data_IF_780881287918
#
_entry.id   IF_780881287918
#
_cell.length_a   1.000
_cell.length_b   1.000
_cell.length_c   1.000
_cell.angle_alpha   90.00
_cell.angle_beta   90.00
_cell.angle_gamma   90.00
#
_symmetry.space_group_name_H-M   'P 1'
#
loop_
_entity.id
_entity.type
_entity.pdbx_description
1 polymer ?
#
# COMPACT_ATOMS: atom_id res chain seq x y z
N UNK A 1 -8.68 4.49 4.90
CA UNK A 1 -7.40 4.47 5.27
C UNK A 1 -7.83 3.71 7.09
N UNK A 2 -7.51 2.72 7.71
CA UNK A 2 -7.97 2.35 9.10
C UNK A 2 -6.42 2.90 9.76
N UNK A 3 -6.65 2.87 10.87
CA UNK A 3 -5.59 2.68 11.84
C UNK A 3 -5.56 1.83 12.21
N UNK A 4 -4.03 1.26 11.98
CA UNK A 4 -3.61 -0.38 12.44
C UNK A 4 -3.33 0.08 14.24
N UNK A 5 -3.61 -1.42 14.63
CA UNK A 5 -3.63 -2.02 15.72
C UNK A 5 -2.57 -2.53 15.82
N UNK A 6 -1.74 -2.87 17.13
CA UNK A 6 -0.44 -3.83 17.07
C UNK A 6 -0.52 -4.12 19.05
N UNK A 7 -0.42 -4.99 19.20
CA UNK A 7 -0.67 -5.72 20.77
C UNK A 7 -1.92 -5.32 21.35
N UNK A 8 -3.18 -4.87 20.39
CA UNK A 8 -3.93 -4.45 20.81
C UNK A 8 -4.20 -3.08 20.84
N UNK A 9 -3.11 -1.83 20.75
CA UNK A 9 -3.22 -0.76 20.84
C UNK A 9 -3.38 -0.26 19.64
N UNK A 10 -4.24 1.00 19.59
CA UNK A 10 -4.36 1.45 18.55
C UNK A 10 -3.06 2.61 18.05
N UNK A 11 -2.68 1.99 16.88
CA UNK A 11 -1.64 3.18 16.86
C UNK A 11 -1.81 4.83 15.63
N UNK A 12 -1.08 5.53 16.13
CA UNK A 12 -1.18 6.74 14.95
C UNK A 12 -1.02 6.54 13.36
N UNK A 13 -0.28 5.57 13.30
CA UNK A 13 0.19 4.71 11.67
C UNK A 13 -1.39 4.87 11.25
N UNK A 14 -1.59 5.03 9.63
CA UNK A 14 -2.89 5.02 8.89
C UNK A 14 -2.72 3.85 8.00
N UNK A 15 -3.38 3.16 7.54
CA UNK A 15 -2.70 2.08 6.49
C UNK A 15 -4.43 1.86 5.44
N UNK A 16 -4.23 1.49 4.43
CA UNK A 16 -5.33 0.80 3.67
C UNK A 16 -5.82 -0.52 3.99
N UNK A 17 -7.12 -0.34 4.08
CA UNK A 17 -7.78 -1.38 4.68
C UNK A 17 -7.59 -2.86 4.06
N UNK A 18 -7.14 -3.71 4.71
CA UNK A 18 -6.68 -5.20 3.77
C UNK A 18 -7.60 -6.02 4.42
N UNK A 19 -7.63 -7.49 3.83
CA UNK A 19 -8.06 -8.44 4.13
C UNK A 19 -6.70 -9.71 3.66
N UNK A 20 -6.41 -9.99 4.85
CA UNK A 20 -5.68 -11.17 4.33
C UNK A 20 -6.32 -12.78 4.43
N UNK A 21 -6.27 -13.04 3.52
CA UNK A 21 -6.25 -14.47 3.15
C UNK A 21 -5.00 -15.39 3.07
N UNK A 22 -4.68 -16.45 3.62
CA UNK A 22 -2.90 -16.96 4.15
C UNK A 22 -2.97 -18.24 2.73
N UNK A 23 -3.49 -17.57 1.59
CA UNK A 23 -3.26 -18.97 0.36
C UNK A 23 -2.87 -18.15 -1.03
N UNK A 24 -2.11 -19.13 -1.67
CA UNK A 24 -1.28 -18.24 -3.22
C UNK A 24 -1.06 -19.44 -4.06
N UNK A 25 -0.25 -19.28 -4.99
CA UNK A 25 -0.45 -20.27 -5.69
C UNK A 25 0.94 -21.61 -5.16
N UNK A 26 1.64 -21.12 -4.44
CA UNK A 26 2.39 -21.93 -3.58
C UNK A 26 1.96 -22.33 -2.13
N UNK A 27 0.59 -22.14 -2.19
CA UNK A 27 -0.34 -23.04 -1.47
C UNK A 27 -0.18 -24.50 -1.21
N UNK A 28 0.10 -25.49 -0.49
CA UNK A 28 0.78 -27.00 -0.26
C UNK A 28 -0.82 -27.66 -0.41
N UNK A 29 -1.01 -28.43 -0.95
CA UNK A 29 -1.85 -29.13 -1.11
C UNK A 29 -1.89 -30.76 -0.20
N UNK A 30 -2.05 -31.06 0.61
CA UNK A 30 -2.28 -32.80 1.24
C UNK A 30 -3.48 -33.32 1.12
N UNK A 31 -4.58 -33.03 2.36
CA UNK A 31 -6.15 -33.46 1.90
C UNK A 31 -6.47 -32.24 1.67
N UNK A 32 -6.33 -31.22 2.16
CA UNK A 32 -7.33 -30.11 1.84
C UNK A 32 -6.02 -29.05 1.60
N UNK A 33 -5.86 -27.97 0.80
CA UNK A 33 -4.98 -26.24 1.35
C UNK A 33 -4.72 -25.73 2.21
N UNK A 34 -3.33 -25.87 2.35
CA UNK A 34 -2.77 -25.39 3.71
C UNK A 34 -2.32 -24.05 3.81
N UNK A 35 -2.55 -23.37 4.97
CA UNK A 35 -1.61 -21.87 5.12
C UNK A 35 -0.53 -21.79 5.04
N UNK A 36 0.17 -22.68 4.57
CA UNK A 36 1.51 -22.39 4.60
C UNK A 36 2.10 -22.78 2.86
N UNK A 37 3.46 -22.40 2.93
CA UNK A 37 4.75 -22.94 1.48
C UNK A 37 5.59 -23.79 2.10
N UNK A 38 6.20 -24.78 1.23
CA UNK A 38 6.55 -25.89 1.03
C UNK A 38 7.22 -26.38 -0.32
N UNK A 39 7.36 -24.75 -0.75
CA UNK A 39 8.66 -24.24 -1.73
C UNK A 39 7.75 -23.81 -3.05
N UNK A 40 8.09 -24.47 -4.10
CA UNK A 40 7.52 -24.09 -5.41
C UNK A 40 6.51 -24.95 -5.57
N UNK A 41 5.21 -24.82 -6.68
CA UNK A 41 4.50 -25.90 -6.97
C UNK A 41 5.44 -27.11 -7.72
N UNK A 42 4.37 -28.18 -8.16
CA UNK A 42 5.49 -29.13 -8.86
C UNK A 42 5.84 -29.19 -10.14
N UNK A 43 4.61 -28.21 -10.61
CA UNK A 43 5.34 -27.20 -12.30
C UNK A 43 6.51 -26.50 -12.51
N UNK A 44 6.88 -26.36 -11.30
CA UNK A 44 7.97 -25.29 -10.61
C UNK A 44 9.08 -25.90 -10.27
N UNK A 45 9.10 -27.07 -10.32
CA UNK A 45 10.19 -28.13 -10.14
C UNK A 45 10.15 -27.95 -8.32
N UNK A 46 9.12 -27.91 -7.54
CA UNK A 46 8.89 -28.05 -6.53
C UNK A 46 9.07 -29.52 -6.08
N UNK A 47 8.72 -30.23 -4.92
CA UNK A 47 8.38 -31.49 -4.52
C UNK A 47 6.77 -31.82 -3.68
N UNK A 48 6.31 -31.05 -3.27
CA UNK A 48 5.01 -30.71 -3.15
C UNK A 48 3.94 -30.36 -4.12
N UNK A 49 2.28 -31.05 -4.17
CA UNK A 49 1.35 -30.32 -5.05
C UNK A 49 1.13 -28.96 -4.18
N UNK A 50 0.87 -28.18 -5.58
CA UNK A 50 0.41 -26.76 -4.73
C UNK A 50 -1.34 -26.67 -5.41
N UNK A 51 -1.61 -25.57 -5.09
CA UNK A 51 -2.89 -24.68 -5.99
C UNK A 51 -2.28 -24.43 -7.23
N UNK A 52 -1.14 -23.89 -7.80
CA UNK A 52 -1.27 -24.08 -9.02
C UNK A 52 -1.05 -25.57 -9.83
N UNK A 53 -0.75 -26.30 -8.87
CA UNK A 53 -0.73 -27.57 -9.55
C UNK A 53 -2.51 -28.22 -9.75
N UNK A 54 -3.09 -27.92 -8.82
CA UNK A 54 -4.62 -27.83 -8.69
C UNK A 54 -4.94 -27.46 -10.18
N UNK A 55 -4.49 -26.17 -10.58
CA UNK A 55 -5.23 -25.47 -11.83
C UNK A 55 -4.60 -26.28 -12.89
N UNK A 56 -3.44 -26.47 -12.95
CA UNK A 56 -2.96 -27.52 -13.99
C UNK A 56 -3.54 -28.63 -14.35
N UNK A 57 -4.05 -29.79 -13.21
CA UNK A 57 -4.73 -30.85 -12.77
C UNK A 57 -6.33 -30.91 -13.89
N UNK A 58 -6.99 -29.20 -13.33
CA UNK A 58 -7.96 -29.03 -14.13
C UNK A 58 -8.14 -28.32 -15.09
N UNK A 59 -7.23 -28.28 -16.03
CA UNK A 59 -6.96 -28.21 -17.35
C UNK A 59 -6.45 -26.47 -17.86
N UNK A 60 -5.68 -25.74 -16.52
CA UNK A 60 -4.73 -24.96 -16.68
C UNK A 60 -2.88 -25.35 -17.45
N UNK A 61 -2.32 -24.70 -18.37
CA UNK A 61 -1.22 -25.06 -19.20
C UNK A 61 0.20 -23.84 -18.39
N UNK A 62 0.27 -24.20 -16.62
CA UNK A 62 1.26 -23.36 -16.28
C UNK A 62 2.49 -23.91 -15.89
N UNK A 63 3.62 -23.89 -16.11
CA UNK A 63 5.09 -24.19 -16.29
C UNK A 63 5.11 -25.34 -16.78
N UNK A 64 6.03 -26.03 -15.94
CA UNK A 64 5.78 -27.49 -16.54
C UNK A 64 4.48 -28.34 -16.04
N UNK A 65 2.84 -27.84 -16.68
CA UNK A 65 2.33 -28.54 -16.40
C UNK A 65 2.17 -29.90 -16.45
N UNK A 66 2.72 -31.19 -16.80
CA UNK A 66 2.66 -32.67 -17.19
C UNK A 66 3.53 -32.79 -15.51
N UNK A 67 3.99 -31.80 -14.88
CA UNK A 67 4.68 -32.36 -13.73
C UNK A 67 3.51 -32.61 -12.92
N UNK A 68 2.68 -31.68 -12.85
CA UNK A 68 1.53 -31.58 -11.58
C UNK A 68 0.44 -32.69 -11.53
N UNK A 69 0.94 -33.99 -12.13
CA UNK A 69 0.49 -35.06 -12.39
C UNK A 69 0.27 -36.18 -11.03
N UNK A 70 0.85 -35.79 -9.88
CA UNK A 70 1.27 -36.42 -8.46
C UNK A 70 -0.17 -35.78 -7.85
N UNK A 71 -0.87 -35.21 -8.11
CA UNK A 71 -2.31 -34.66 -7.48
C UNK A 71 -3.46 -35.12 -8.40
N UNK A 72 -4.19 -36.02 -7.76
CA UNK A 72 -5.48 -36.35 -8.34
C UNK A 72 -6.50 -35.75 -8.53
N UNK A 73 -7.03 -35.88 -9.42
CA UNK A 73 -8.39 -34.98 -10.36
C UNK A 73 -9.39 -34.56 -9.22
N UNK A 74 -9.58 -35.18 -8.05
CA UNK A 74 -10.56 -34.87 -7.01
C UNK A 74 -10.08 -33.88 -5.73
N UNK A 75 -8.84 -34.34 -5.70
CA UNK A 75 -8.49 -33.26 -4.36
C UNK A 75 -8.04 -32.17 -5.09
N UNK A 76 -7.59 -31.86 -6.45
CA UNK A 76 -6.87 -30.71 -7.10
C UNK A 76 -8.38 -30.15 -7.24
N UNK A 77 -9.46 -30.84 -7.83
CA UNK A 77 -11.09 -29.99 -8.03
C UNK A 77 -11.85 -29.20 -6.48
N UNK A 78 -11.45 -30.12 -5.47
CA UNK A 78 -11.77 -29.39 -4.39
C UNK A 78 -10.75 -28.18 -3.56
N UNK A 79 -9.51 -28.82 -3.70
CA UNK A 79 -8.94 -27.57 -3.64
C UNK A 79 -9.12 -25.95 -4.22
N UNK A 80 -9.02 -26.39 -5.43
CA UNK A 80 -9.83 -24.83 -6.15
C UNK A 80 -11.33 -23.90 -5.72
N UNK A 81 -11.95 -25.04 -5.71
CA UNK A 81 -13.18 -24.72 -5.07
C UNK A 81 -13.19 -24.00 -3.62
N UNK A 82 -12.15 -24.68 -2.97
CA UNK A 82 -12.17 -24.27 -1.22
C UNK A 82 -11.71 -22.66 -1.68
N UNK A 83 -10.75 -22.33 -1.90
CA UNK A 83 -10.27 -21.44 -2.39
C UNK A 83 -10.63 -20.45 -3.05
N UNK A 84 -11.96 -20.65 -4.31
CA UNK A 84 -12.45 -20.01 -5.28
C UNK A 84 -13.99 -19.30 -4.28
N UNK A 85 -14.08 -20.51 -3.06
CA UNK A 85 -15.59 -20.14 -2.34
C UNK A 85 -14.49 -19.05 -1.21
N UNK A 86 -13.38 -19.68 -0.73
CA UNK A 86 -13.09 -18.39 0.10
C UNK A 86 -13.16 -16.91 -0.33
N UNK A 87 -12.46 -16.79 -1.21
CA UNK A 87 -11.86 -15.39 -1.71
C UNK A 87 -13.35 -14.82 -2.14
N UNK A 88 -14.27 -15.49 -2.91
CA UNK A 88 -15.73 -15.48 -3.31
C UNK A 88 -16.57 -14.48 -1.87
N UNK A 89 -16.50 -15.40 -1.11
CA UNK A 89 -17.59 -14.80 0.24
C UNK A 89 -16.58 -13.70 1.06
N UNK A 90 -15.15 -13.87 0.68
CA UNK A 90 -14.32 -12.06 0.91
C UNK A 90 -14.99 -11.18 -0.08
N UNK A 91 -15.19 -10.89 -1.55
CA UNK A 91 -15.13 -10.08 -2.29
C UNK A 91 -16.72 -9.77 -1.89
N UNK A 92 -17.72 -10.46 -1.77
CA UNK A 92 -19.32 -10.70 -1.26
C UNK A 92 -19.29 -9.66 -0.80
N UNK A 93 -18.78 -9.88 0.79
CA UNK A 93 -18.41 -9.43 2.02
C UNK A 93 -18.46 -7.73 2.12
N UNK A 94 -16.91 -7.83 0.99
CA UNK A 94 -16.80 -6.13 0.50
C UNK A 94 -17.92 -5.39 -0.42
N UNK A 95 -19.12 -5.79 -0.77
CA UNK A 95 -19.58 -5.38 -1.62
C UNK A 95 -19.60 -4.66 -2.76
N UNK A 96 -17.90 -5.25 -3.30
CA UNK A 96 -17.30 -4.66 -4.33
C UNK A 96 -18.01 -5.28 -5.52
N UNK A 97 -18.53 -4.43 -6.93
CA UNK A 97 -19.10 -4.60 -7.62
C UNK A 97 -18.30 -4.68 -9.42
N UNK A 98 -17.45 -4.58 -8.97
CA UNK A 98 -15.97 -4.92 -9.38
C UNK A 98 -14.47 -5.29 -9.03
N UNK A 99 -13.99 -6.31 -9.30
CA UNK A 99 -12.82 -7.19 -8.96
C UNK A 99 -11.42 -6.86 -9.98
N UNK A 100 -10.59 -6.29 -9.68
CA UNK A 100 -9.38 -6.08 -10.35
C UNK A 100 -8.54 -7.04 -9.83
N UNK A 101 -7.86 -7.88 -10.96
CA UNK A 101 -6.98 -9.45 -10.87
C UNK A 101 -5.52 -8.72 -11.03
N UNK A 102 -4.92 -9.12 -9.43
CA UNK A 102 -3.64 -8.77 -9.90
C UNK A 102 -2.65 -10.00 -9.58
N UNK A 103 -1.14 -10.04 -10.02
CA UNK A 103 -0.23 -11.48 -9.85
C UNK A 103 -0.86 -12.15 -10.53
N UNK A 104 0.38 -12.96 -10.35
CA UNK A 104 0.62 -14.33 -11.97
C UNK A 104 -0.94 -14.94 -12.45
N UNK A 105 -1.22 -15.62 -11.37
CA UNK A 105 -2.60 -16.29 -11.66
C UNK A 105 -3.65 -15.89 -11.53
N UNK A 106 -3.84 -14.45 -11.33
CA UNK A 106 -5.29 -13.78 -11.82
C UNK A 106 -6.06 -14.36 -12.94
N UNK A 107 -4.90 -14.26 -14.05
CA UNK A 107 -6.12 -14.48 -15.54
C UNK A 107 -6.54 -16.27 -15.12
N UNK A 108 -6.39 -16.98 -14.12
CA UNK A 108 -6.30 -18.25 -14.23
C UNK A 108 -8.00 -18.25 -13.30
N UNK A 109 -7.49 -17.45 -12.22
CA UNK A 109 -8.49 -17.37 -10.78
C UNK A 109 -9.78 -16.30 -11.03
N UNK A 110 -9.29 -15.44 -10.98
CA UNK A 110 -10.41 -14.02 -11.05
C UNK A 110 -11.66 -13.93 -12.10
N UNK A 111 -11.85 -14.83 -12.79
CA UNK A 111 -12.91 -14.77 -14.12
C UNK A 111 -13.75 -15.86 -12.99
N UNK A 112 -13.08 -16.67 -12.21
CA UNK A 112 -14.20 -17.83 -11.77
C UNK A 112 -14.88 -17.15 -10.47
N UNK A 113 -13.43 -16.72 -9.23
CA UNK A 113 -13.99 -15.71 -8.58
C UNK A 113 -14.89 -14.85 -8.96
N UNK A 114 -15.09 -13.53 -10.28
CA UNK A 114 -15.80 -12.72 -10.38
C UNK A 114 -16.90 -13.68 -10.78
N UNK A 115 -17.11 -14.82 -10.55
CA UNK A 115 -18.77 -15.31 -11.37
C UNK A 115 -19.43 -15.85 -10.30
N UNK A 116 -18.25 -16.31 -9.24
CA UNK A 116 -19.16 -16.62 -8.19
C UNK A 116 -19.58 -15.93 -6.64
N UNK A 117 -18.72 -14.53 -6.81
CA UNK A 117 -19.35 -13.47 -6.51
C UNK A 117 -20.77 -12.82 -6.93
N UNK A 118 -20.47 -13.01 -8.11
CA UNK A 118 -21.85 -12.12 -9.30
C UNK A 118 -21.13 -10.85 -9.54
N UNK A 119 -19.79 -10.85 -9.38
CA UNK A 119 -18.79 -9.05 -9.71
C UNK A 119 -18.46 -8.89 -11.31
N UNK A 120 -18.27 -7.81 -11.53
CA UNK A 120 -17.55 -7.89 -12.87
C UNK A 120 -16.05 -7.20 -12.50
N UNK A 121 -15.64 -8.54 -13.66
CA UNK A 121 -13.99 -8.42 -13.52
C UNK A 121 -13.20 -7.35 -14.83
N UNK A 122 -12.00 -7.25 -14.10
CA UNK A 122 -10.76 -7.14 -15.06
C UNK A 122 -9.12 -7.16 -14.67
N UNK A 123 -8.54 -7.40 -15.79
CA UNK A 123 -7.41 -8.04 -15.06
C UNK A 123 -6.40 -6.90 -16.05
N UNK A 124 -5.51 -6.26 -15.63
CA UNK A 124 -4.55 -5.30 -16.19
C UNK A 124 -3.82 -6.18 -17.13
N UNK A 125 -3.66 -5.35 -18.03
CA UNK A 125 -1.22 -5.91 -18.32
C UNK A 125 -0.87 -5.48 -17.90
N UNK A 126 0.13 -6.63 -17.59
CA UNK A 126 1.39 -6.30 -16.83
C UNK A 126 0.64 -6.86 -15.50
N UNK A 127 -0.80 -7.74 -15.15
CA UNK A 127 -1.20 -8.07 -13.98
C UNK A 127 0.23 -8.53 -13.23
N UNK A 128 1.12 -9.67 -13.59
CA UNK A 128 1.63 -10.04 -13.17
C UNK A 128 2.84 -9.71 -12.34
N UNK A 129 3.22 -8.22 -12.12
CA UNK A 129 4.07 -7.99 -11.81
C UNK A 129 3.46 -6.15 -11.71
N UNK A 130 2.00 -6.13 -11.36
CA UNK A 130 1.46 -5.16 -10.80
C UNK A 130 1.99 -4.21 -9.63
N UNK A 131 2.60 -4.89 -8.28
CA UNK A 131 3.25 -4.43 -7.48
C UNK A 131 4.02 -3.75 -8.35
N UNK A 132 4.82 -3.93 -8.88
CA UNK A 132 6.32 -2.77 -9.31
C UNK A 132 5.68 -1.87 -10.46
N UNK A 133 4.81 -2.14 -10.72
CA UNK A 133 4.20 -1.20 -11.80
C UNK A 133 4.00 -0.22 -10.79
N UNK A 134 3.27 -0.55 -9.77
CA UNK A 134 2.13 0.57 -8.71
C UNK A 134 3.47 1.57 -8.23
N UNK A 135 4.73 0.46 -7.73
CA UNK A 135 5.82 1.38 -7.28
C UNK A 135 6.40 2.55 -8.55
N UNK A 136 6.57 2.12 -9.13
CA UNK A 136 6.91 2.89 -10.29
C UNK A 136 6.36 3.96 -10.91
N UNK A 137 4.92 4.15 -10.42
CA UNK A 137 4.05 5.03 -11.28
C UNK A 137 3.78 5.56 -9.74
N UNK A 138 4.12 5.31 -8.33
CA UNK A 138 3.50 5.76 -6.97
C UNK A 138 4.65 7.23 -7.49
N UNK A 139 4.06 8.80 -6.51
CA UNK A 139 4.70 9.90 -6.57
C UNK A 139 4.83 9.94 -5.30
N UNK A 140 6.16 10.60 -5.00
CA UNK A 140 7.31 10.50 -3.70
C UNK A 140 6.25 11.21 -2.98
N UNK A 141 5.46 10.38 -2.07
CA UNK A 141 4.76 11.24 -0.43
C UNK A 141 5.78 11.60 0.54
N UNK A 142 5.27 12.50 1.01
CA UNK A 142 6.27 13.35 1.97
C UNK A 142 5.35 14.13 2.84
N UNK A 143 5.32 13.86 4.55
CA UNK A 143 4.74 14.85 5.25
C UNK A 143 5.47 15.29 6.17
N UNK A 144 5.63 16.91 6.52
CA UNK A 144 6.62 17.33 6.60
C UNK A 144 5.93 18.19 8.26
N UNK A 145 6.18 17.95 9.18
CA UNK A 145 5.98 18.39 10.88
C UNK A 145 6.84 19.33 11.06
N UNK A 146 6.90 20.36 11.26
CA UNK A 146 7.34 21.92 11.28
C UNK A 146 6.98 22.53 13.09
N UNK A 147 7.70 22.65 13.88
CA UNK A 147 7.45 23.34 15.16
C UNK A 147 8.71 24.52 15.07
N UNK A 148 7.92 25.93 14.89
CA UNK A 148 8.59 26.75 15.28
C UNK A 148 8.37 27.47 16.39
N UNK A 149 9.53 28.21 16.56
CA UNK A 149 9.91 28.85 17.98
C UNK A 149 11.02 29.60 17.93
N UNK A 150 9.83 31.07 17.98
CA UNK A 150 10.77 32.41 18.01
C UNK A 150 11.75 32.45 18.83
N UNK A 151 11.50 32.34 20.73
CA UNK A 151 11.86 32.61 21.53
C UNK A 151 12.95 31.75 22.02
N UNK A 152 13.29 30.08 21.36
CA UNK A 152 14.31 29.88 21.10
C UNK A 152 14.95 29.95 19.68
N UNK A 153 14.53 31.29 19.14
CA UNK A 153 14.82 31.07 17.31
C UNK A 153 15.48 29.86 16.89
N UNK A 154 14.48 28.77 17.40
CA UNK A 154 14.67 27.69 16.57
C UNK A 154 13.14 27.20 15.32
N UNK A 155 14.00 26.03 14.86
CA UNK A 155 12.32 25.50 13.84
C UNK A 155 12.75 24.00 14.01
N UNK A 156 12.17 23.08 13.96
CA UNK A 156 12.30 21.32 13.82
C UNK A 156 11.37 21.19 12.93
N UNK A 157 12.32 20.51 11.84
CA UNK A 157 11.21 20.07 10.92
C UNK A 157 11.58 18.37 11.21
N UNK A 158 10.13 17.33 10.94
CA UNK A 158 10.69 16.30 11.41
C UNK A 158 11.66 15.92 12.79
N UNK A 159 12.03 16.29 13.45
CA UNK A 159 13.08 16.31 14.57
C UNK A 159 14.45 17.13 14.44
N UNK A 160 14.73 16.87 12.61
CA UNK A 160 16.01 18.05 12.79
C UNK A 160 15.49 19.31 13.31
N UNK A 161 16.48 19.74 13.72
CA UNK A 161 16.88 21.63 14.81
C UNK A 161 17.23 22.23 13.70
N UNK A 162 16.96 23.51 13.02
CA UNK A 162 17.72 24.38 12.24
C UNK A 162 17.13 25.56 13.03
N UNK A 163 18.27 26.71 12.66
CA UNK A 163 18.20 28.22 13.21
C UNK A 163 17.34 28.66 12.20
N UNK A 164 16.32 30.06 13.52
CA UNK A 164 15.15 30.62 13.06
C UNK A 164 15.66 31.99 13.45
N UNK A 165 16.09 32.64 12.46
CA UNK A 165 16.31 34.27 12.94
C UNK A 165 14.82 35.32 12.97
N UNK A 166 14.47 34.61 11.76
CA UNK A 166 13.30 35.21 11.90
C UNK A 166 11.87 34.49 11.56
N UNK A 167 10.68 34.77 12.41
CA UNK A 167 9.13 33.82 12.10
C UNK A 167 9.20 34.31 11.03
N UNK A 168 8.48 35.63 10.50
CA UNK A 168 7.38 36.46 9.94
C UNK A 168 6.12 35.84 10.36
N UNK A 169 5.28 36.42 9.21
CA UNK A 169 3.93 36.22 9.72
C UNK A 169 3.38 34.68 9.22
N UNK A 170 2.00 34.34 8.83
CA UNK A 170 1.25 32.76 9.15
C UNK A 170 1.64 32.65 7.48
N UNK A 171 2.10 33.38 6.74
CA UNK A 171 1.88 32.85 5.40
C UNK A 171 3.34 32.79 4.66
N UNK A 172 4.47 33.23 5.80
CA UNK A 172 6.33 33.67 5.89
C UNK A 172 6.48 32.10 6.20
N UNK A 173 5.22 31.69 7.31
CA UNK A 173 5.69 29.90 8.00
C UNK A 173 5.06 29.36 6.80
N UNK A 174 4.38 29.53 6.62
CA UNK A 174 3.32 28.06 5.12
C UNK A 174 4.72 28.28 4.49
N UNK A 175 4.85 29.43 3.70
CA UNK A 175 5.93 29.38 2.96
C UNK A 175 7.82 28.60 2.92
N UNK A 176 7.86 28.70 4.48
CA UNK A 176 9.04 27.76 4.56
C UNK A 176 8.45 26.61 4.66
N UNK A 177 7.56 26.07 5.53
CA UNK A 177 7.45 24.74 5.21
C UNK A 177 7.42 24.11 3.55
N UNK A 178 6.24 24.72 3.16
CA UNK A 178 6.44 24.59 1.58
C UNK A 178 7.63 24.59 0.63
N UNK A 179 8.32 25.14 0.82
CA UNK A 179 10.09 25.14 0.14
C UNK A 179 10.58 23.93 0.90
N UNK A 180 10.47 23.98 1.94
CA UNK A 180 11.02 22.63 2.71
C UNK A 180 11.13 21.56 2.37
N UNK A 181 9.87 20.90 2.18
CA UNK A 181 8.83 19.55 1.88
C UNK A 181 8.76 19.66 0.29
N UNK A 182 9.12 20.48 -0.32
CA UNK A 182 9.59 20.46 -1.73
C UNK A 182 10.82 20.07 -2.26
N UNK A 183 11.99 20.96 -1.65
CA UNK A 183 13.21 20.46 -1.78
C UNK A 183 13.70 19.13 -0.84
N UNK A 184 13.38 18.89 -0.04
CA UNK A 184 13.16 17.22 0.66
C UNK A 184 12.69 16.26 0.01
N UNK A 185 11.60 16.47 -1.15
CA UNK A 185 10.78 15.42 -2.02
C UNK A 185 11.96 15.76 -3.35
N UNK A 186 12.67 16.69 -3.70
CA UNK A 186 12.97 16.56 -4.99
C UNK A 186 14.86 16.45 -4.60
N UNK A 187 15.12 16.37 -3.63
CA UNK A 187 16.37 15.20 -3.20
C UNK A 187 16.27 13.64 -2.79
N UNK A 188 14.78 13.72 -2.68
CA UNK A 188 14.47 12.05 -2.70
C UNK A 188 13.62 11.87 -3.58
N UNK A 189 14.19 12.54 -5.10
CA UNK A 189 13.78 11.69 -6.33
C UNK A 189 12.46 12.41 -7.14
N UNK A 190 11.91 12.78 -6.21
CA UNK A 190 10.45 13.70 -6.62
C UNK A 190 10.52 14.33 -8.15
N UNK A 191 9.61 13.93 -9.06
CA UNK A 191 9.58 14.75 -10.07
C UNK A 191 8.92 16.55 -10.03
N UNK A 192 9.50 17.40 -10.36
CA UNK A 192 9.05 18.77 -10.23
C UNK A 192 7.62 18.89 -10.25
N UNK A 193 7.04 18.31 -11.17
CA UNK A 193 5.59 18.62 -11.40
C UNK A 193 4.55 18.44 -10.44
N UNK A 194 5.43 16.90 -9.40
CA UNK A 194 4.82 16.30 -8.53
C UNK A 194 4.42 17.32 -7.09
N UNK A 195 5.60 18.26 -7.11
CA UNK A 195 5.80 18.91 -5.68
C UNK A 195 5.06 20.35 -6.00
N UNK A 196 3.74 20.41 -6.95
CA UNK A 196 3.62 21.33 -6.68
C UNK A 196 2.65 21.95 -6.36
N UNK A 197 1.54 21.22 -5.88
CA UNK A 197 0.53 20.91 -4.96
C UNK A 197 1.14 20.38 -3.54
N UNK A 198 1.24 20.85 -2.58
CA UNK A 198 1.65 20.79 -1.26
C UNK A 198 -0.06 21.27 -0.54
N UNK A 199 -0.37 20.64 0.56
CA UNK A 199 -1.17 20.67 1.04
C UNK A 199 -1.14 21.15 2.97
N UNK A 200 -1.71 22.10 2.98
CA UNK A 200 -1.62 21.94 4.52
C UNK A 200 -2.77 21.38 5.00
N UNK A 201 -1.75 20.24 5.95
CA UNK A 201 -2.57 19.16 6.99
C UNK A 201 -3.50 19.98 8.07
N UNK A 202 -2.21 20.90 9.01
CA UNK A 202 -2.79 21.30 10.31
C UNK A 202 -1.67 22.79 10.17
N UNK A 203 -2.56 23.81 10.73
CA UNK A 203 -1.32 25.21 11.50
C UNK A 203 -2.06 25.56 12.32
N UNK A 204 -1.37 25.77 13.44
CA UNK A 204 -1.28 26.30 14.81
C UNK A 204 -0.63 26.95 14.92
N UNK A 205 -0.92 28.21 16.17
CA UNK A 205 0.14 29.29 16.17
C UNK A 205 -0.75 30.18 17.28
N UNK A 206 0.41 30.38 18.17
CA UNK A 206 0.01 30.90 19.47
C UNK A 206 1.16 32.28 19.98
N UNK A 207 0.88 33.10 20.45
CA UNK A 207 2.09 34.01 21.25
C UNK A 207 2.38 33.85 22.61
N UNK A 208 3.26 33.73 22.73
CA UNK A 208 3.71 33.76 24.12
C UNK A 208 3.89 34.88 24.77
N UNK A 209 2.92 35.42 26.16
CA UNK A 209 3.15 36.74 26.44
C UNK A 209 4.08 36.33 28.15
N UNK A 210 5.12 37.32 28.47
CA UNK A 210 5.75 37.48 29.60
C UNK A 210 5.46 39.22 29.85
N UNK A 211 5.33 39.29 30.83
CA UNK A 211 4.96 40.66 31.73
C UNK A 211 4.19 41.70 31.10
N UNK A 212 3.20 41.46 30.42
CA UNK A 212 2.56 41.77 29.50
C UNK A 212 2.60 42.21 28.25
N UNK A 213 3.97 41.85 27.90
CA UNK A 213 4.36 41.70 26.34
C UNK A 213 4.68 40.51 25.52
N UNK A 214 4.32 40.49 23.93
CA UNK A 214 4.81 39.62 23.40
C UNK A 214 6.01 38.64 23.69
N UNK A 215 6.41 37.88 23.83
CA UNK A 215 7.92 37.32 24.33
C UNK A 215 8.38 36.51 22.94
N UNK A 216 7.76 35.95 22.53
CA UNK A 216 8.20 34.79 21.57
C UNK A 216 6.24 34.41 20.69
N UNK A 217 6.85 33.55 19.49
CA UNK A 217 5.44 33.24 19.16
C UNK A 217 5.91 31.91 18.50
N UNK A 218 4.95 30.70 18.90
CA UNK A 218 5.27 29.20 18.34
C UNK A 218 4.25 28.85 17.29
N UNK A 219 4.34 28.28 16.24
CA UNK A 219 3.56 27.48 15.54
C UNK A 219 4.16 26.14 15.18
N UNK A 220 2.59 25.26 15.12
CA UNK A 220 3.21 24.07 14.56
C UNK A 220 2.43 23.79 13.23
N UNK A 221 3.30 23.25 12.84
CA UNK A 221 2.70 22.98 10.96
C UNK A 221 2.54 21.78 10.87
N UNK A 222 1.84 21.56 10.00
CA UNK A 222 2.28 20.14 9.46
C UNK A 222 1.66 20.00 7.33
N UNK A 223 2.71 19.80 6.67
CA UNK A 223 2.19 20.33 5.38
C UNK A 223 2.58 18.81 4.75
N UNK A 224 2.24 18.35 3.48
CA UNK A 224 2.05 17.30 2.85
C UNK A 224 2.46 17.54 1.74
N UNK A 225 3.21 16.52 0.37
CA UNK A 225 3.06 16.04 -0.41
C UNK A 225 1.76 14.98 -0.66
N UNK A 226 0.98 14.91 -1.35
CA UNK A 226 -0.11 14.30 -1.30
C UNK A 226 0.59 12.78 -1.94
N UNK A 227 -0.14 11.43 -1.47
CA UNK A 227 0.13 9.92 -2.29
C UNK A 227 -0.62 10.23 -3.94
N UNK A 228 -0.08 9.61 -4.35
CA UNK A 228 -0.82 9.65 -6.12
C UNK A 228 0.41 9.34 -6.95
N UNK A 229 -0.35 9.16 -8.17
CA UNK A 229 0.13 8.56 -9.41
C UNK A 229 1.58 9.92 -9.32
N UNK A 230 2.96 9.09 -10.02
CA UNK A 230 3.32 10.32 -10.44
C UNK A 230 3.83 11.16 -11.65
N UNK A 231 3.56 12.37 -11.92
CA UNK A 231 3.74 13.07 -13.36
C UNK A 231 4.55 12.08 -14.65
N UNK A 232 5.77 11.54 -14.46
CA UNK A 232 6.53 10.73 -15.02
C UNK A 232 5.62 9.35 -15.47
N UNK A 233 4.45 8.71 -14.86
CA UNK A 233 3.46 8.03 -15.04
C UNK A 233 3.22 8.51 -16.88
N UNK A 234 3.41 7.17 -17.74
CA UNK A 234 3.32 7.06 -19.09
C UNK A 234 1.36 7.43 -19.20
#
# INVERSE_FOLDING_TARGET
>A
METIVADGERTVTRAVAAITLPYGGDSVIEETMQPRRMGNALAFGGIRPTLTDALNVTGCEIGNAGASGLLDRTSAERALEEYISLVSRAVAASGARMVVGTGYLAQFLVPRIARHSGASFTIPPHAECANAVGVAVSRVTLTLHARFDSGRGAVVFNGEPQELRTLGDDEAVLDRCRAEVKQRAIAAGADPRDVEDVRVLHFHAYDVVRSSFRSARIADVVVQIAPGITAEAP
#
